data_IF_836063249059
#
_entry.id   IF_836063249059
#
_cell.length_a   1.000
_cell.length_b   1.000
_cell.length_c   1.000
_cell.angle_alpha   90.00
_cell.angle_beta   90.00
_cell.angle_gamma   90.00
#
_symmetry.space_group_name_H-M   'P 1'
#
loop_
_entity.id
_entity.type
_entity.pdbx_description
1 polymer ?
#
# COMPACT_ATOMS: atom_id res chain seq x y z
N UNK A 1 -7.36 0.58 -12.99
CA UNK A 1 -8.19 1.62 -12.01
C UNK A 1 -7.15 2.73 -12.26
N UNK A 2 -5.82 2.84 -12.26
CA UNK A 2 -4.80 4.27 -12.67
C UNK A 2 -4.99 4.39 -14.21
N UNK A 3 -5.89 4.30 -15.12
CA UNK A 3 -5.57 3.75 -16.43
C UNK A 3 -6.31 5.10 -17.15
N UNK A 4 -6.95 5.73 -16.91
CA UNK A 4 -7.53 7.26 -16.87
C UNK A 4 -6.41 8.22 -16.72
N UNK A 5 -5.43 8.10 -15.64
CA UNK A 5 -4.36 8.90 -15.43
C UNK A 5 -3.11 8.91 -16.69
N UNK A 6 -2.68 7.36 -16.87
CA UNK A 6 -1.98 7.15 -17.90
C UNK A 6 -2.56 7.51 -19.51
N UNK A 7 -4.15 7.91 -19.64
CA UNK A 7 -4.85 8.72 -20.79
C UNK A 7 -4.77 10.11 -20.45
N UNK A 8 -4.44 10.81 -19.36
CA UNK A 8 -4.32 12.06 -19.26
C UNK A 8 -3.26 12.58 -19.56
N UNK A 9 -1.97 11.46 -18.87
CA UNK A 9 -1.09 12.10 -19.09
C UNK A 9 -0.21 11.72 -20.42
N UNK A 10 -0.36 10.92 -21.56
CA UNK A 10 -0.65 10.17 -22.84
C UNK A 10 -1.70 11.74 -23.46
N UNK A 11 -2.40 12.12 -23.65
CA UNK A 11 -3.27 13.14 -24.48
C UNK A 11 -2.93 14.68 -24.09
N UNK A 12 -1.34 14.45 -23.05
CA UNK A 12 -0.93 16.05 -23.25
C UNK A 12 -0.09 15.98 -23.95
N UNK A 13 0.85 15.19 -24.30
CA UNK A 13 2.29 14.60 -25.18
C UNK A 13 1.62 14.36 -26.82
N UNK A 14 0.61 13.48 -27.27
CA UNK A 14 -0.04 12.84 -28.37
C UNK A 14 -0.25 13.89 -29.68
N UNK A 15 -0.19 13.80 -30.25
CA UNK A 15 -0.80 14.49 -31.67
C UNK A 15 -1.84 14.74 -32.33
N UNK A 16 -2.21 15.12 -33.12
CA UNK A 16 -3.70 15.73 -33.01
C UNK A 16 -4.59 14.31 -32.90
N UNK A 17 -4.10 13.69 -34.08
CA UNK A 17 -4.40 12.01 -34.90
C UNK A 17 -4.67 11.32 -33.73
N UNK A 18 -3.28 11.09 -33.01
CA UNK A 18 -3.42 10.33 -31.74
C UNK A 18 -4.24 10.72 -30.39
N UNK A 19 -4.57 12.07 -30.43
CA UNK A 19 -5.51 12.47 -29.04
C UNK A 19 -6.58 12.22 -29.37
N UNK A 20 -7.24 11.54 -31.11
CA UNK A 20 -8.67 11.71 -31.04
C UNK A 20 -9.03 10.18 -30.67
N UNK A 21 -8.15 9.31 -30.60
CA UNK A 21 -8.13 7.84 -30.13
C UNK A 21 -7.89 7.34 -28.45
N UNK A 22 -7.60 8.69 -27.95
CA UNK A 22 -7.76 8.17 -26.50
C UNK A 22 -8.39 8.59 -25.62
N UNK A 23 -9.15 7.72 -24.75
CA UNK A 23 -10.15 7.80 -24.22
C UNK A 23 -10.70 9.05 -23.19
N UNK A 24 -9.46 9.90 -22.62
CA UNK A 24 -10.04 10.74 -21.62
C UNK A 24 -10.28 11.96 -22.96
N UNK A 25 -9.54 11.89 -24.54
CA UNK A 25 -10.10 13.27 -24.96
C UNK A 25 -11.65 13.20 -25.14
N UNK A 26 -12.71 11.86 -25.12
CA UNK A 26 -14.01 11.76 -25.41
C UNK A 26 -14.63 11.78 -24.27
N UNK A 27 -14.02 11.30 -22.59
CA UNK A 27 -14.53 11.36 -22.12
C UNK A 27 -14.58 13.30 -21.44
N UNK A 28 -13.73 14.15 -21.72
CA UNK A 28 -13.75 15.37 -21.77
C UNK A 28 -14.05 16.15 -22.96
N UNK A 29 -14.73 16.21 -23.83
CA UNK A 29 -15.05 16.30 -25.15
C UNK A 29 -14.27 17.54 -25.74
N UNK A 30 -13.07 16.77 -25.73
CA UNK A 30 -11.81 17.03 -26.07
C UNK A 30 -10.65 17.94 -25.91
N UNK A 31 -11.22 18.44 -24.13
CA UNK A 31 -10.70 19.20 -23.52
C UNK A 31 -10.03 18.40 -22.29
N UNK A 32 -9.33 17.52 -21.89
CA UNK A 32 -8.69 16.66 -21.26
C UNK A 32 -7.90 17.53 -20.21
N UNK A 33 -8.48 17.38 -18.88
CA UNK A 33 -7.56 18.22 -17.96
C UNK A 33 -6.12 17.57 -17.91
N UNK A 34 -5.36 18.37 -17.39
CA UNK A 34 -4.16 18.47 -17.28
C UNK A 34 -3.98 17.24 -15.77
N UNK A 35 -3.11 15.73 -16.10
CA UNK A 35 -2.49 15.35 -15.33
C UNK A 35 -2.25 15.58 -13.67
N UNK A 36 -2.79 15.50 -12.99
CA UNK A 36 -2.48 15.65 -11.67
C UNK A 36 -1.15 14.96 -11.14
N UNK A 37 -0.22 15.23 -10.99
CA UNK A 37 1.31 15.01 -10.68
C UNK A 37 1.14 14.56 -9.17
N UNK A 38 1.86 13.45 -8.70
CA UNK A 38 1.98 12.80 -7.62
C UNK A 38 1.74 11.36 -7.42
N UNK A 39 0.61 11.21 -6.00
CA UNK A 39 0.11 9.64 -5.49
C UNK A 39 -0.37 8.78 -6.63
N UNK A 40 -0.63 7.63 -6.87
CA UNK A 40 -1.49 6.66 -7.70
C UNK A 40 -2.80 6.85 -6.74
N UNK A 41 -3.74 5.83 -7.14
CA UNK A 41 -4.97 5.49 -6.62
C UNK A 41 -5.00 4.19 -5.98
N UNK A 42 -3.97 3.17 -6.67
CA UNK A 42 -3.68 2.22 -6.22
C UNK A 42 -2.75 2.15 -4.87
N UNK A 43 -1.68 2.97 -4.71
CA UNK A 43 -1.36 3.67 -3.84
C UNK A 43 -1.95 4.14 -2.12
N UNK A 44 -2.78 4.91 -2.77
CA UNK A 44 -3.88 5.33 -1.92
C UNK A 44 -4.54 3.89 -1.03
N UNK A 45 -4.97 3.41 -1.80
CA UNK A 45 -6.00 2.40 -1.47
C UNK A 45 -4.92 1.33 -0.77
N UNK A 46 -3.68 1.26 -1.31
CA UNK A 46 -2.89 -0.08 -0.20
C UNK A 46 -2.38 0.99 1.24
N UNK A 47 -2.36 2.19 1.53
CA UNK A 47 -1.85 3.06 2.39
C UNK A 47 -3.30 2.83 3.61
N UNK A 48 -4.45 3.14 2.81
CA UNK A 48 -5.76 3.16 3.86
C UNK A 48 -6.05 1.65 4.18
N UNK A 49 -5.50 0.80 3.21
CA UNK A 49 -5.97 -0.82 3.59
C UNK A 49 -5.13 -0.79 4.83
N UNK A 50 -3.89 -0.84 4.70
CA UNK A 50 -2.90 -0.85 5.83
C UNK A 50 -2.94 -0.05 7.20
N UNK A 51 -3.10 1.17 7.47
CA UNK A 51 -3.68 1.78 8.07
C UNK A 51 -4.82 2.11 9.23
N UNK A 52 -5.83 1.05 8.39
CA UNK A 52 -6.95 0.58 8.89
C UNK A 52 -7.72 2.56 8.49
N UNK A 53 -6.96 3.23 7.90
CA UNK A 53 -7.47 4.78 7.92
C UNK A 53 -8.98 4.64 7.85
N UNK A 54 -9.38 5.67 8.79
CA UNK A 54 -11.14 5.47 9.10
C UNK A 54 -11.25 7.12 8.31
N UNK A 55 -10.51 7.89 8.43
CA UNK A 55 -10.77 9.09 7.63
C UNK A 55 -9.60 9.58 6.98
N UNK A 56 -9.50 10.51 6.17
CA UNK A 56 -8.47 11.07 5.53
C UNK A 56 -7.43 11.62 6.13
N UNK A 57 -7.85 11.94 7.38
CA UNK A 57 -6.52 12.56 7.97
C UNK A 57 -5.56 11.44 8.79
N UNK A 58 -5.97 10.83 9.11
CA UNK A 58 -5.12 9.46 9.28
C UNK A 58 -4.25 9.16 8.19
N UNK A 59 -5.08 9.13 6.70
CA UNK A 59 -4.65 8.82 5.38
C UNK A 59 -3.17 9.97 5.20
N UNK A 60 -3.16 11.46 5.38
CA UNK A 60 -2.86 11.95 5.32
C UNK A 60 -1.25 12.28 6.42
N UNK A 61 -1.44 11.46 7.16
CA UNK A 61 -0.24 11.43 7.85
C UNK A 61 0.38 10.43 7.31
N UNK A 62 0.19 9.67 6.88
CA UNK A 62 1.17 8.68 5.76
C UNK A 62 1.51 9.31 4.50
N UNK A 63 0.62 9.64 3.77
CA UNK A 63 0.67 11.05 2.57
C UNK A 63 2.00 11.59 2.81
N UNK A 64 1.90 12.62 3.83
CA UNK A 64 2.66 13.84 3.92
C UNK A 64 4.36 13.31 4.35
N UNK A 65 4.40 12.07 4.90
CA UNK A 65 5.37 11.29 5.41
C UNK A 65 6.37 10.69 3.47
N UNK A 66 5.41 10.59 2.40
CA UNK A 66 6.09 10.30 1.32
C UNK A 66 5.99 10.81 0.61
N UNK A 67 5.01 12.37 0.53
CA UNK A 67 5.57 13.55 -0.18
C UNK A 67 5.41 14.64 1.04
N UNK A 68 6.28 14.95 1.56
CA UNK A 68 6.59 16.21 2.20
C UNK A 68 5.75 17.85 1.52
N UNK A 69 5.71 17.65 0.79
CA UNK A 69 5.35 19.16 -0.20
C UNK A 69 3.53 19.22 -0.59
N UNK A 70 3.19 17.67 0.04
CA UNK A 70 2.03 17.64 -0.79
C UNK A 70 0.94 18.00 0.94
N UNK A 71 0.06 18.48 0.32
CA UNK A 71 -1.19 19.01 1.77
C UNK A 71 -2.56 19.05 0.79
N UNK A 72 -3.69 19.08 1.76
CA UNK A 72 -5.14 19.31 0.81
C UNK A 72 -5.26 20.28 0.30
N UNK A 73 -4.65 21.40 0.83
CA UNK A 73 -4.46 22.94 0.19
C UNK A 73 -3.37 22.96 -0.83
N UNK A 74 -2.47 22.27 -0.94
CA UNK A 74 -1.61 22.20 -2.53
C UNK A 74 -1.97 21.76 -3.53
N UNK A 75 -2.56 20.16 -2.80
CA UNK A 75 -3.24 19.47 -3.94
C UNK A 75 -4.45 19.01 -3.56
N UNK A 76 -5.55 19.97 -3.90
CA UNK A 76 -7.27 19.24 -3.74
C UNK A 76 -7.64 18.11 -4.31
N UNK A 77 -7.01 17.80 -5.67
CA UNK A 77 -7.42 16.28 -6.33
C UNK A 77 -7.04 15.29 -5.47
N UNK A 78 -5.63 15.17 -5.01
CA UNK A 78 -5.67 14.55 -3.97
C UNK A 78 -6.24 13.92 -2.51
N UNK A 79 -6.59 15.08 -2.24
CA UNK A 79 -7.32 15.27 -0.63
C UNK A 79 -8.73 14.05 -1.50
N UNK A 80 -9.66 15.26 -2.54
CA UNK A 80 -10.62 13.74 -2.69
C UNK A 80 -10.39 12.91 -3.44
N UNK A 81 -8.83 12.01 -4.05
CA UNK A 81 -8.94 10.78 -4.10
C UNK A 81 -8.67 10.12 -2.82
N UNK A 82 -7.95 10.54 -1.44
CA UNK A 82 -7.80 9.99 -0.30
C UNK A 82 -8.86 9.92 0.19
N UNK A 83 -9.69 10.67 0.19
CA UNK A 83 -11.54 10.43 0.68
C UNK A 83 -12.22 9.42 0.04
N UNK A 84 -12.24 9.39 -1.29
CA UNK A 84 -12.33 7.94 -2.44
C UNK A 84 -11.73 6.93 -1.48
N UNK A 85 -10.51 6.42 -1.28
CA UNK A 85 -9.63 5.46 -0.89
C UNK A 85 -9.94 5.23 0.42
N UNK A 86 -10.27 6.09 1.33
CA UNK A 86 -11.13 5.72 2.65
C UNK A 86 -12.11 4.99 2.42
N UNK A 87 -13.05 6.01 2.03
CA UNK A 87 -14.55 5.35 1.78
C UNK A 87 -14.48 3.80 1.12
N UNK A 88 -13.88 3.86 0.50
CA UNK A 88 -13.48 2.30 -0.26
C UNK A 88 -13.41 1.27 0.36
N UNK A 89 -12.23 1.55 1.51
CA UNK A 89 -11.60 0.68 2.05
C UNK A 89 -12.82 0.42 3.46
N UNK A 90 -13.29 1.26 3.96
CA UNK A 90 -14.17 1.39 4.51
C UNK A 90 -15.76 0.23 4.67
N UNK A 91 -15.76 0.35 3.35
CA UNK A 91 -17.20 -0.62 3.52
C UNK A 91 -16.74 -1.53 1.88
N UNK A 92 -15.58 -2.07 1.55
CA UNK A 92 -15.67 -2.94 0.91
C UNK A 92 -13.87 -3.86 1.33
N UNK A 93 -12.74 -3.31 1.94
CA UNK A 93 -12.16 -3.89 2.55
C UNK A 93 -11.84 -4.42 4.26
N UNK A 94 -12.53 -3.03 4.55
CA UNK A 94 -12.91 -3.54 5.97
C UNK A 94 -13.34 -4.52 6.73
N UNK A 95 -14.64 -4.77 6.46
CA UNK A 95 -15.64 -6.25 6.51
C UNK A 95 -15.34 -7.44 5.99
N UNK A 96 -14.31 -7.35 4.86
CA UNK A 96 -13.84 -8.75 4.62
C UNK A 96 -12.69 -9.17 5.69
N UNK A 97 -12.15 -8.10 6.17
CA UNK A 97 -11.04 -8.59 7.35
C UNK A 97 -10.95 -9.35 8.06
N UNK A 98 -10.64 -10.42 8.10
CA UNK A 98 -10.60 -11.89 9.35
C UNK A 98 -9.27 -11.58 9.98
N UNK A 99 -8.77 -12.07 11.12
CA UNK A 99 -8.12 -11.65 11.70
C UNK A 99 -7.23 -13.09 12.17
N UNK A 100 -6.14 -13.82 12.31
CA UNK A 100 -6.40 -14.87 12.55
C UNK A 100 -4.85 -14.82 13.32
N UNK A 101 -4.23 -15.27 14.70
CA UNK A 101 -3.42 -15.44 15.16
C UNK A 101 -2.40 -16.49 14.41
N UNK A 102 -0.92 -16.49 14.80
CA UNK A 102 0.07 -16.94 14.14
C UNK A 102 0.36 -18.15 15.19
N UNK A 103 0.88 -19.21 14.55
CA UNK A 103 1.29 -20.52 15.01
C UNK A 103 2.89 -20.62 15.60
N UNK A 104 3.43 -21.26 16.10
CA UNK A 104 4.56 -20.84 17.11
C UNK A 104 5.88 -20.40 16.05
N UNK A 105 5.77 -21.57 14.41
CA UNK A 105 6.52 -21.46 13.96
C UNK A 105 6.44 -19.90 13.40
N UNK A 106 4.89 -19.36 12.53
CA UNK A 106 4.92 -18.23 12.15
C UNK A 106 5.21 -16.95 13.34
N UNK A 107 5.30 -17.35 14.57
CA UNK A 107 5.63 -16.11 15.67
C UNK A 107 6.90 -15.89 15.51
N UNK A 108 7.69 -17.05 15.43
CA UNK A 108 9.27 -16.75 15.10
C UNK A 108 9.35 -16.22 14.03
N UNK A 109 9.59 -16.58 13.13
CA UNK A 109 9.49 -16.28 11.78
C UNK A 109 8.87 -14.36 11.84
N UNK A 110 8.15 -14.14 12.29
CA UNK A 110 7.18 -12.33 12.60
C UNK A 110 8.23 -11.60 13.31
N UNK A 111 8.66 -12.49 14.67
CA UNK A 111 9.63 -11.72 15.40
C UNK A 111 11.14 -11.73 14.90
N UNK A 112 11.83 -12.75 13.80
CA UNK A 112 12.88 -12.26 13.15
C UNK A 112 12.41 -11.49 12.36
N UNK A 113 11.74 -11.30 11.75
CA UNK A 113 11.24 -10.33 10.49
C UNK A 113 11.28 -8.78 11.28
N UNK A 114 10.71 -8.51 12.21
CA UNK A 114 10.59 -7.35 13.06
C UNK A 114 11.65 -6.93 12.83
N UNK A 115 12.60 -7.72 13.84
CA UNK A 115 14.42 -6.93 13.96
C UNK A 115 14.84 -6.93 12.25
N UNK A 116 14.51 -7.57 11.57
CA UNK A 116 15.47 -7.48 10.52
C UNK A 116 15.05 -6.11 9.91
N UNK A 117 13.41 -5.75 9.89
CA UNK A 117 13.20 -4.66 9.46
C UNK A 117 13.31 -3.29 10.08
N UNK A 118 13.92 -3.33 11.83
CA UNK A 118 14.67 -2.41 12.37
C UNK A 118 15.54 -2.20 11.96
N UNK A 119 16.35 -2.95 11.38
CA UNK A 119 17.74 -2.94 11.17
C UNK A 119 17.92 -2.56 10.02
N UNK A 120 17.01 -2.42 9.05
CA UNK A 120 17.21 -2.02 7.84
C UNK A 120 17.54 -0.02 7.63
N UNK A 121 17.84 0.43 6.67
CA UNK A 121 18.31 2.06 6.74
C UNK A 121 17.10 2.48 6.50
N UNK A 122 16.53 3.98 6.98
CA UNK A 122 15.36 4.23 6.68
C UNK A 122 15.08 5.18 5.17
N UNK A 123 13.89 4.53 4.79
CA UNK A 123 13.96 4.49 3.31
C UNK A 123 14.51 3.67 2.38
N UNK A 124 14.90 2.28 3.34
CA UNK A 124 15.07 1.49 2.09
C UNK A 124 13.79 0.99 1.16
N UNK A 125 14.36 0.54 0.07
CA UNK A 125 13.55 0.52 -1.37
C UNK A 125 12.29 -1.12 -0.86
N UNK A 126 11.37 -1.21 -1.70
CA UNK A 126 10.64 -2.29 -1.39
C UNK A 126 11.55 -3.49 -2.14
N UNK A 127 12.68 -3.57 -2.77
CA UNK A 127 13.18 -4.60 -3.47
C UNK A 127 14.08 -5.41 -2.01
N UNK A 128 14.54 -4.23 -1.22
CA UNK A 128 15.93 -4.60 -0.07
C UNK A 128 14.55 -5.21 0.73
N UNK A 129 13.60 -4.66 1.25
CA UNK A 129 12.71 -4.94 1.88
C UNK A 129 12.21 -6.36 1.52
N UNK A 130 11.69 -6.73 0.64
CA UNK A 130 10.91 -7.64 -0.08
C UNK A 130 12.50 -9.01 0.08
N UNK A 131 13.65 -8.50 -0.60
CA UNK A 131 14.52 -9.44 -0.26
C UNK A 131 14.56 -10.18 1.30
N UNK A 132 14.50 -9.42 2.05
CA UNK A 132 14.41 -9.93 4.05
C UNK A 132 13.49 -10.50 4.33
N UNK A 133 12.22 -10.19 3.56
CA UNK A 133 10.97 -10.75 4.16
C UNK A 133 10.98 -12.69 3.23
N UNK A 134 11.73 -12.87 2.06
CA UNK A 134 12.49 -13.92 1.51
C UNK A 134 12.68 -14.62 2.31
N UNK A 135 14.57 -13.71 2.88
CA UNK A 135 14.87 -14.36 3.77
C UNK A 135 14.77 -15.45 4.59
N UNK A 136 14.13 -14.41 5.20
CA UNK A 136 13.10 -14.99 6.61
C UNK A 136 12.45 -15.79 6.47
N UNK A 137 11.44 -16.05 5.10
CA UNK A 137 10.56 -17.02 4.99
C UNK A 137 11.06 -18.38 5.05
N UNK A 138 12.77 -18.31 4.61
CA UNK A 138 13.67 -19.31 3.77
C UNK A 138 14.32 -19.96 5.36
N UNK A 139 14.89 -18.89 6.01
CA UNK A 139 15.48 -19.31 7.16
C UNK A 139 14.66 -20.65 8.40
N UNK A 140 13.26 -19.57 8.22
CA UNK A 140 11.85 -20.70 8.74
C UNK A 140 11.68 -22.04 8.51
N UNK A 141 12.17 -21.94 7.11
CA UNK A 141 11.52 -23.20 6.27
C UNK A 141 10.12 -23.52 5.86
N UNK A 142 9.86 -22.33 5.40
CA UNK A 142 8.51 -21.97 4.98
C UNK A 142 8.57 -22.78 3.10
N UNK A 143 8.08 -23.99 3.29
CA UNK A 143 7.64 -24.86 2.26
C UNK A 143 6.26 -25.38 1.89
N UNK A 144 5.31 -24.99 0.59
CA UNK A 144 5.83 -23.91 -0.53
C UNK A 144 6.28 -22.11 0.20
N UNK A 145 6.57 -21.64 0.03
CA UNK A 145 6.98 -19.78 0.12
C UNK A 145 6.08 -19.58 0.16
N UNK A 146 5.12 -19.59 -0.68
CA UNK A 146 3.58 -19.29 -0.53
C UNK A 146 2.92 -19.04 0.63
N UNK A 147 3.20 -20.46 1.68
CA UNK A 147 2.72 -20.33 2.96
C UNK A 147 2.89 -19.13 3.79
N UNK A 148 4.29 -18.30 4.16
CA UNK A 148 4.70 -17.62 4.45
C UNK A 148 3.81 -16.31 4.16
N UNK A 149 3.89 -15.98 3.32
CA UNK A 149 3.13 -14.54 2.57
C UNK A 149 1.69 -14.96 3.11
N UNK A 150 0.93 -16.24 2.98
CA UNK A 150 -0.17 -16.23 3.12
C UNK A 150 -0.40 -15.99 4.67
N UNK A 151 0.58 -16.29 5.13
CA UNK A 151 0.71 -15.88 7.13
C UNK A 151 0.85 -14.65 7.16
N UNK A 152 1.64 -13.79 6.61
CA UNK A 152 1.43 -12.56 6.72
C UNK A 152 0.49 -11.56 6.61
N UNK A 153 -0.14 -12.38 5.02
CA UNK A 153 -1.49 -11.27 4.84
C UNK A 153 -2.62 -11.77 5.83
N UNK A 154 -2.52 -13.07 6.36
CA UNK A 154 -3.86 -13.34 7.37
C UNK A 154 -3.54 -12.58 8.76
N UNK A 155 -2.31 -13.04 9.05
CA UNK A 155 -1.66 -12.45 10.86
C UNK A 155 -1.85 -10.89 10.70
N UNK A 156 -1.22 -9.85 9.66
CA UNK A 156 -0.94 -9.16 9.70
C UNK A 156 -1.91 -7.62 8.81
N UNK A 157 -2.23 -8.62 8.07
CA UNK A 157 -3.27 -7.39 7.34
C UNK A 157 -5.22 -7.89 7.40
N UNK A 158 -5.28 -9.07 8.17
CA UNK A 158 -6.44 -10.27 7.99
C UNK A 158 -7.36 -10.25 6.65
N UNK A 159 -6.47 -10.81 6.10
CA UNK A 159 -6.61 -10.65 4.28
C UNK A 159 -6.35 -12.28 3.67
N UNK A 160 -6.45 -12.86 2.57
CA UNK A 160 -5.86 -14.27 2.32
C UNK A 160 -4.92 -13.70 1.25
N UNK A 161 -4.95 -12.54 0.87
CA UNK A 161 -3.90 -12.02 -0.06
C UNK A 161 -3.61 -10.83 0.13
N UNK A 162 -2.72 -9.98 -0.95
CA UNK A 162 -2.43 -9.07 -0.42
C UNK A 162 -1.29 -8.38 -1.78
N UNK A 163 -1.21 -7.24 -1.37
CA UNK A 163 0.08 -6.59 -2.63
C UNK A 163 1.25 -7.07 -2.09
N UNK A 164 2.71 -7.17 -2.98
CA UNK A 164 3.85 -7.38 -3.20
C UNK A 164 4.40 -7.17 -1.36
N UNK A 165 4.72 -7.47 -0.05
CA UNK A 165 4.52 -7.31 1.11
C UNK A 165 5.74 -6.09 1.50
N UNK A 166 7.47 -6.30 0.64
CA UNK A 166 8.29 -5.63 0.54
C UNK A 166 7.85 -4.09 0.14
N UNK A 167 7.38 -4.05 -1.14
CA UNK A 167 7.02 -2.60 -1.50
C UNK A 167 5.93 -2.30 -0.72
N UNK A 168 4.85 -2.63 0.17
CA UNK A 168 3.37 -2.73 1.04
C UNK A 168 4.75 -1.78 2.22
N UNK A 169 5.52 -2.56 2.77
CA UNK A 169 6.23 -2.26 4.33
C UNK A 169 7.44 -0.95 4.10
N UNK A 170 8.02 -1.18 2.85
CA UNK A 170 8.70 0.27 2.29
C UNK A 170 7.94 1.76 2.55
N UNK A 171 6.93 1.25 1.60
CA UNK A 171 5.36 2.35 1.73
C UNK A 171 5.00 2.82 3.15
N UNK A 172 4.28 1.98 3.68
CA UNK A 172 3.81 2.37 4.98
C UNK A 172 4.28 2.45 5.61
N UNK A 173 5.86 2.36 5.86
CA UNK A 173 7.07 2.45 6.81
C UNK A 173 7.52 1.38 7.85
N UNK A 174 8.64 1.71 7.53
CA UNK A 174 9.16 0.19 8.39
C UNK A 174 9.16 0.49 9.95
N UNK A 175 9.22 1.51 10.35
CA UNK A 175 8.62 1.28 11.87
C UNK A 175 7.57 1.01 11.88
N UNK A 176 6.53 1.32 11.19
CA UNK A 176 5.37 1.15 11.46
C UNK A 176 4.51 -0.15 10.86
N UNK A 177 5.56 -1.11 10.14
CA UNK A 177 5.55 -2.41 9.45
C UNK A 177 5.69 -3.40 10.79
N UNK A 178 6.93 -2.72 11.33
CA UNK A 178 7.47 -3.03 12.82
C UNK A 178 6.41 -3.09 14.07
N UNK A 179 5.93 -1.83 13.91
CA UNK A 179 4.94 -1.97 15.09
C UNK A 179 3.49 -2.82 14.75
N UNK A 180 3.60 -3.00 13.49
CA UNK A 180 2.28 -3.72 13.23
C UNK A 180 2.26 -5.41 13.75
N UNK A 181 3.95 -5.91 13.50
CA UNK A 181 4.09 -7.14 13.71
C UNK A 181 4.00 -7.40 15.12
N UNK A 182 4.73 -6.73 15.84
CA UNK A 182 4.88 -6.43 17.57
C UNK A 182 3.88 -6.58 18.12
N UNK A 183 2.42 -5.61 17.26
CA UNK A 183 0.92 -5.94 17.94
C UNK A 183 0.56 -6.87 17.91
N UNK A 184 0.67 -7.67 16.72
CA UNK A 184 0.26 -8.74 16.40
C UNK A 184 0.68 -10.18 17.32
N UNK A 185 1.82 -9.99 17.24
CA UNK A 185 2.52 -10.63 18.33
C UNK A 185 2.12 -10.61 20.00
N UNK A 186 2.05 -10.10 19.94
CA UNK A 186 1.45 -9.48 21.29
C UNK A 186 -0.09 -9.44 21.77
N UNK A 187 -1.24 -9.54 20.80
CA UNK A 187 -2.42 -10.31 21.06
C UNK A 187 -2.41 -11.58 21.01
N UNK A 188 -1.38 -12.38 20.14
CA UNK A 188 -1.46 -13.91 20.45
C UNK A 188 -0.88 -14.08 21.90
N UNK A 189 -0.05 -13.51 22.80
CA UNK A 189 0.38 -13.47 23.82
C UNK A 189 -0.61 -13.21 24.92
N UNK A 190 -1.79 -12.96 24.95
CA UNK A 190 -2.97 -12.84 25.46
C UNK A 190 -4.00 -13.62 25.37
#
# INVERSE_FOLDING_TARGET
MDDYRAFLERAAGEEEDKRLENPAWHIHAGAPPEPEEGISFSLLLNLAAASDARDKDTLWGFISRYDPDASPETRPGLDRRADFAVAYCRFFVAPEKVWRDPDAKEAAALAELADRLAALPPGADGETVQAEVYAVGKAHGFEPLRTWFAALYEVLLGRKQGPRFGSFAALYGLAETEAMIRSALARNAA
#
